data_IF_366487978944
#
_entry.id   IF_366487978944
#
_cell.length_a   1.000
_cell.length_b   1.000
_cell.length_c   1.000
_cell.angle_alpha   90.00
_cell.angle_beta   90.00
_cell.angle_gamma   90.00
#
_symmetry.space_group_name_H-M   'P 1'
#
loop_
_entity.id
_entity.type
_entity.pdbx_description
1 polymer ?
#
# COMPACT_ATOMS: atom_id res chain seq x y z
N UNK A 1 -3.65 3.75 -18.83
CA UNK A 1 -2.21 3.46 -19.30
C UNK A 1 -0.92 3.05 -17.98
N UNK A 2 -0.39 1.66 -18.36
CA UNK A 2 0.08 0.96 -17.26
C UNK A 2 1.64 2.31 -17.06
N UNK A 3 2.25 2.67 -15.89
CA UNK A 3 3.02 3.57 -15.79
C UNK A 3 4.49 2.24 -15.87
N UNK A 4 4.72 1.18 -16.33
CA UNK A 4 5.66 -0.15 -16.37
C UNK A 4 6.50 0.51 -17.51
N UNK A 5 6.08 0.92 -19.09
CA UNK A 5 7.04 1.02 -19.63
C UNK A 5 7.54 2.46 -19.39
N UNK A 6 6.68 3.71 -19.25
CA UNK A 6 7.54 4.83 -18.60
C UNK A 6 8.72 4.87 -18.01
N UNK A 7 8.40 3.88 -16.74
CA UNK A 7 9.47 3.81 -15.58
C UNK A 7 10.93 3.18 -16.29
N UNK A 8 10.56 1.92 -16.99
CA UNK A 8 11.44 1.46 -18.16
C UNK A 8 12.59 3.14 -18.83
N UNK A 9 11.60 3.22 -19.64
CA UNK A 9 12.20 4.34 -21.06
C UNK A 9 12.86 5.22 -19.69
N UNK A 10 12.86 5.90 -18.74
CA UNK A 10 13.33 6.99 -18.03
C UNK A 10 15.06 5.97 -17.30
N UNK A 11 14.51 4.86 -16.83
CA UNK A 11 15.35 4.31 -16.55
C UNK A 11 16.60 4.16 -17.95
N UNK A 12 16.24 3.75 -19.00
CA UNK A 12 16.70 3.57 -19.90
C UNK A 12 17.67 4.80 -20.60
N UNK A 13 17.30 5.63 -20.40
CA UNK A 13 17.88 6.96 -20.26
C UNK A 13 19.00 7.53 -19.36
N UNK A 14 18.19 7.24 -17.97
CA UNK A 14 19.41 7.71 -17.15
C UNK A 14 20.79 6.98 -17.04
N UNK A 15 20.12 5.39 -17.37
CA UNK A 15 21.37 4.69 -17.68
C UNK A 15 22.46 5.03 -19.14
N UNK A 16 21.64 4.90 -20.01
CA UNK A 16 22.33 5.82 -21.35
C UNK A 16 23.69 7.10 -20.88
N UNK A 17 22.63 7.98 -20.28
CA UNK A 17 23.31 9.03 -19.49
C UNK A 17 24.56 8.78 -18.88
N UNK A 18 24.69 7.90 -18.20
CA UNK A 18 25.50 7.80 -17.33
C UNK A 18 26.59 7.03 -18.49
N UNK A 19 26.24 5.68 -19.12
CA UNK A 19 26.87 5.02 -20.07
C UNK A 19 27.52 6.19 -21.29
N UNK A 20 27.09 7.03 -21.59
CA UNK A 20 27.48 8.06 -22.44
C UNK A 20 29.08 9.03 -21.67
N UNK A 21 28.86 9.12 -20.55
CA UNK A 21 29.38 9.69 -19.55
C UNK A 21 30.74 8.56 -19.55
N UNK A 22 30.66 7.76 -18.88
CA UNK A 22 31.44 6.56 -18.59
C UNK A 22 32.84 7.09 -20.56
N UNK A 23 32.09 6.30 -21.18
CA UNK A 23 32.90 6.23 -22.44
C UNK A 23 33.39 7.39 -22.84
N UNK A 24 33.01 8.61 -22.82
CA UNK A 24 33.75 10.29 -22.99
C UNK A 24 34.82 9.98 -21.86
N UNK A 25 34.48 9.57 -21.05
CA UNK A 25 35.92 9.63 -19.69
C UNK A 25 37.00 8.66 -19.76
N UNK A 26 36.50 7.90 -21.06
CA UNK A 26 37.58 6.51 -21.28
C UNK A 26 37.63 5.71 -20.38
N UNK A 27 36.58 5.65 -19.29
CA UNK A 27 36.60 4.88 -18.09
C UNK A 27 35.98 3.18 -18.52
N UNK A 28 35.15 2.98 -19.85
CA UNK A 28 34.57 2.05 -20.72
C UNK A 28 35.00 2.04 -22.26
N UNK A 29 34.61 1.24 -22.36
CA UNK A 29 34.53 0.78 -24.14
C UNK A 29 33.25 1.14 -25.12
N UNK A 30 32.89 1.55 -26.04
CA UNK A 30 31.50 1.65 -26.89
C UNK A 30 30.94 0.38 -26.59
N UNK A 31 31.55 -0.75 -26.83
CA UNK A 31 30.59 -2.10 -26.95
C UNK A 31 29.94 -2.25 -25.71
N UNK A 32 30.77 -1.64 -24.41
CA UNK A 32 30.19 -1.70 -23.37
C UNK A 32 28.53 -0.81 -22.86
N UNK A 33 28.53 0.08 -23.48
CA UNK A 33 27.49 1.20 -23.71
C UNK A 33 26.12 0.22 -23.15
N UNK A 34 25.36 -0.45 -24.07
CA UNK A 34 24.19 -1.34 -23.85
C UNK A 34 23.96 -1.52 -22.54
N UNK A 35 24.78 -2.00 -22.04
CA UNK A 35 24.88 -2.62 -20.24
C UNK A 35 24.36 -1.20 -19.42
N UNK A 36 24.66 -0.13 -19.79
CA UNK A 36 24.24 1.01 -18.74
C UNK A 36 22.92 0.91 -18.96
N UNK A 37 22.56 0.97 -19.86
CA UNK A 37 21.18 0.82 -20.51
C UNK A 37 20.39 0.04 -19.34
N UNK A 38 21.21 -1.34 -19.82
CA UNK A 38 19.75 -2.21 -19.29
C UNK A 38 20.10 -2.11 -17.67
N UNK A 39 20.94 -1.70 -16.93
CA UNK A 39 21.34 -1.27 -15.26
C UNK A 39 20.86 -0.25 -14.81
N UNK A 40 20.18 0.81 -16.20
CA UNK A 40 19.43 1.90 -15.61
C UNK A 40 18.07 1.29 -15.70
N UNK A 41 17.69 0.79 -16.80
CA UNK A 41 16.28 0.06 -16.78
C UNK A 41 15.77 -0.49 -15.17
N UNK A 42 16.88 -1.56 -14.74
CA UNK A 42 16.26 -2.43 -13.62
C UNK A 42 16.95 -1.69 -12.53
N UNK A 43 17.57 -0.78 -12.44
CA UNK A 43 17.80 0.02 -10.81
C UNK A 43 16.54 0.74 -10.60
N UNK A 44 16.69 1.67 -12.24
CA UNK A 44 15.15 2.60 -11.71
C UNK A 44 14.19 2.12 -11.29
N UNK A 45 13.70 1.02 -12.17
CA UNK A 45 12.42 0.20 -11.79
C UNK A 45 12.52 -0.49 -10.10
N UNK A 46 13.15 -0.98 -10.06
CA UNK A 46 14.02 -1.22 -8.27
C UNK A 46 13.67 -0.59 -7.63
N UNK A 47 13.89 0.43 -7.63
CA UNK A 47 13.85 1.76 -7.06
C UNK A 47 12.70 2.11 -6.55
N UNK A 48 12.22 2.65 -7.76
CA UNK A 48 10.56 3.38 -7.79
C UNK A 48 9.26 2.52 -7.04
N UNK A 49 10.08 1.28 -7.62
CA UNK A 49 8.88 0.25 -7.43
C UNK A 49 8.88 -0.46 -5.96
N UNK A 50 10.27 -0.45 -4.89
CA UNK A 50 10.46 -1.05 -4.05
C UNK A 50 10.83 -2.74 -4.06
N UNK A 51 10.77 -3.28 -5.97
CA UNK A 51 10.41 -4.40 -5.61
C UNK A 51 11.50 -5.00 -6.80
N UNK A 52 13.13 -5.30 -5.96
CA UNK A 52 14.47 -5.48 -6.86
C UNK A 52 14.47 -6.89 -7.24
N UNK A 53 13.96 -7.52 -6.61
CA UNK A 53 13.73 -9.26 -7.29
C UNK A 53 13.19 -8.59 -8.66
N UNK A 54 11.65 -8.39 -8.64
CA UNK A 54 11.00 -8.43 -9.71
C UNK A 54 11.66 -7.46 -11.13
N UNK A 55 12.31 -6.31 -10.58
CA UNK A 55 13.05 -5.76 -11.61
C UNK A 55 14.51 -6.62 -12.48
N UNK A 56 14.96 -7.09 -11.36
CA UNK A 56 16.31 -8.14 -11.97
C UNK A 56 15.69 -9.21 -12.97
N UNK A 57 14.58 -9.80 -12.71
CA UNK A 57 14.51 -11.05 -13.01
C UNK A 57 13.80 -10.25 -14.90
N UNK A 58 12.69 -9.77 -14.61
CA UNK A 58 11.72 -9.46 -15.27
C UNK A 58 12.40 -8.00 -16.69
N UNK A 59 14.10 -7.35 -15.97
CA UNK A 59 14.71 -6.84 -16.90
C UNK A 59 15.92 -7.75 -17.68
N UNK A 60 16.19 -8.69 -17.19
CA UNK A 60 16.46 -9.97 -17.70
C UNK A 60 16.07 -10.92 -18.80
N UNK A 61 14.76 -11.36 -18.23
CA UNK A 61 14.08 -11.93 -19.29
C UNK A 61 13.41 -10.98 -20.53
N UNK A 62 13.70 -10.10 -20.23
CA UNK A 62 13.38 -8.70 -21.46
C UNK A 62 14.92 -8.65 -22.61
N UNK A 63 15.54 -9.02 -21.34
CA UNK A 63 16.99 -8.73 -22.50
C UNK A 63 17.35 -10.26 -23.18
N UNK A 64 16.85 -11.10 -22.47
CA UNK A 64 17.14 -12.25 -22.89
C UNK A 64 18.57 -13.20 -22.60
N UNK A 65 19.54 -12.45 -21.77
CA UNK A 65 20.49 -12.63 -21.35
C UNK A 65 21.09 -12.78 -19.55
N UNK A 66 21.26 -14.04 -19.41
CA UNK A 66 20.57 -14.34 -18.21
C UNK A 66 22.58 -13.83 -17.41
N UNK A 67 23.48 -14.02 -18.14
CA UNK A 67 24.81 -13.35 -17.51
C UNK A 67 24.94 -11.89 -16.96
N UNK A 68 23.77 -11.12 -17.47
CA UNK A 68 23.56 -10.48 -16.67
C UNK A 68 22.87 -9.71 -15.16
N UNK A 69 22.20 -11.15 -14.73
CA UNK A 69 21.24 -11.18 -13.73
C UNK A 69 22.46 -10.94 -12.59
N UNK A 70 23.61 -10.87 -12.33
CA UNK A 70 24.58 -10.85 -11.50
C UNK A 70 24.68 -8.93 -10.99
N UNK A 71 25.07 -8.41 -12.51
CA UNK A 71 25.13 -6.73 -12.08
C UNK A 71 23.81 -6.16 -12.59
N UNK A 72 22.99 -6.64 -12.81
CA UNK A 72 21.49 -6.13 -12.66
C UNK A 72 20.97 -6.54 -11.33
N UNK A 73 21.31 -7.47 -10.63
CA UNK A 73 20.87 -7.87 -8.77
C UNK A 73 21.80 -6.65 -7.84
N UNK A 74 23.02 -6.70 -8.22
CA UNK A 74 23.26 -5.68 -7.59
C UNK A 74 23.12 -4.25 -7.83
N UNK A 75 22.75 -3.43 -9.06
CA UNK A 75 22.42 -2.11 -8.88
C UNK A 75 20.99 -1.78 -8.87
N UNK A 76 20.20 -2.93 -9.11
CA UNK A 76 19.09 -3.06 -8.40
C UNK A 76 18.67 -2.85 -7.21
N UNK A 77 19.35 -4.04 -6.33
CA UNK A 77 19.86 -4.03 -4.76
C UNK A 77 20.69 -2.65 -3.92
N UNK A 78 21.72 -1.98 -4.46
CA UNK A 78 22.10 -0.49 -4.23
C UNK A 78 20.84 0.27 -4.78
N UNK A 79 20.46 0.56 -5.70
CA UNK A 79 19.13 1.12 -6.02
C UNK A 79 18.04 1.55 -4.92
N UNK A 80 17.76 0.31 -4.68
CA UNK A 80 16.58 0.37 -3.66
C UNK A 80 17.34 0.47 -2.39
N UNK A 81 18.04 0.41 -1.84
CA UNK A 81 18.84 0.82 -0.56
C UNK A 81 18.76 2.39 -0.62
N UNK A 82 19.87 2.84 -1.74
CA UNK A 82 19.62 4.40 -1.59
C UNK A 82 18.39 5.06 -1.38
N UNK A 83 17.07 4.49 -2.53
CA UNK A 83 16.02 5.00 -2.26
C UNK A 83 14.97 4.66 -1.06
N UNK A 84 15.41 3.73 -0.30
CA UNK A 84 14.95 3.65 1.63
C UNK A 84 15.41 4.40 2.55
N UNK A 85 16.89 4.86 1.97
CA UNK A 85 17.68 5.70 2.74
C UNK A 85 17.30 7.18 2.48
N UNK A 86 16.84 7.39 1.48
CA UNK A 86 16.16 8.16 1.07
C UNK A 86 14.64 8.54 1.77
N UNK A 87 14.29 7.69 2.17
CA UNK A 87 12.49 7.96 2.45
C UNK A 87 11.82 7.90 1.25
N UNK A 88 12.34 7.16 -0.01
CA UNK A 88 11.24 7.17 -0.69
C UNK A 88 10.27 6.67 -1.19
N UNK A 89 8.70 7.15 -1.03
CA UNK A 89 7.49 6.27 -1.25
C UNK A 89 7.40 5.31 -2.63
N UNK A 90 7.20 3.94 -2.15
CA UNK A 90 6.77 3.49 -3.09
C UNK A 90 5.77 4.06 -4.42
N UNK A 91 5.79 4.15 -5.45
CA UNK A 91 5.41 5.02 -6.50
C UNK A 91 3.76 4.50 -6.48
N UNK A 92 3.47 3.07 -6.25
CA UNK A 92 2.65 2.27 -6.27
C UNK A 92 1.47 3.12 -5.06
N UNK A 93 1.98 3.16 -4.01
CA UNK A 93 1.47 4.27 -2.79
C UNK A 93 1.23 5.45 -2.99
N UNK A 94 2.33 6.37 -3.66
CA UNK A 94 1.72 7.46 -3.64
C UNK A 94 0.94 7.54 -4.64
N UNK A 95 0.80 6.94 -5.95
CA UNK A 95 -0.30 6.89 -6.86
C UNK A 95 -1.72 7.16 -6.18
N UNK A 96 -1.93 5.43 -5.27
CA UNK A 96 -3.27 5.53 -4.34
C UNK A 96 -3.58 6.23 -3.62
N UNK A 97 -2.61 7.61 -2.88
CA UNK A 97 -2.69 8.56 -2.02
C UNK A 97 -3.21 9.69 -2.83
N UNK A 98 -2.96 9.85 -4.40
CA UNK A 98 -3.21 10.78 -4.98
C UNK A 98 -4.67 10.74 -5.68
N UNK A 99 -5.04 9.11 -6.18
CA UNK A 99 -6.65 8.89 -6.20
C UNK A 99 -7.06 8.51 -5.22
N UNK A 100 -7.30 8.76 -4.10
CA UNK A 100 -8.15 9.00 -2.95
C UNK A 100 -8.34 10.19 -2.67
N UNK A 101 -9.56 10.35 -2.75
CA UNK A 101 -10.21 11.55 -2.92
C UNK A 101 -9.68 12.78 -1.63
N UNK A 102 -9.47 13.75 -1.64
CA UNK A 102 -8.18 14.56 -0.37
C UNK A 102 -9.56 15.37 0.53
N UNK A 103 -10.91 14.69 0.16
CA UNK A 103 -11.83 14.04 1.71
C UNK A 103 -11.62 13.75 2.57
N UNK A 104 -10.66 12.19 2.41
CA UNK A 104 -10.22 11.28 3.42
C UNK A 104 -8.87 11.84 4.46
N UNK A 105 -8.79 13.23 4.62
CA UNK A 105 -8.13 13.46 5.67
C UNK A 105 -8.40 14.29 7.19
N UNK A 106 -8.37 13.08 7.85
CA UNK A 106 -8.46 13.48 9.12
C UNK A 106 -9.96 13.30 9.68
N UNK A 107 -10.93 14.06 9.24
CA UNK A 107 -12.59 13.62 9.66
C UNK A 107 -13.21 12.56 9.54
N UNK A 108 -12.68 11.79 8.56
CA UNK A 108 -13.50 10.46 7.68
C UNK A 108 -12.70 9.25 8.10
N UNK A 109 -11.95 9.28 8.77
CA UNK A 109 -10.99 7.94 8.67
C UNK A 109 -12.11 6.96 9.50
N UNK A 110 -12.74 6.04 9.29
CA UNK A 110 -13.90 5.35 9.84
C UNK A 110 -12.79 3.88 10.32
N UNK A 111 -12.78 3.44 11.37
CA UNK A 111 -12.33 1.96 11.77
C UNK A 111 -13.41 1.46 12.51
N UNK A 112 -12.71 -0.30 12.09
CA UNK A 112 -13.95 -1.42 12.86
C UNK A 112 -13.25 -1.51 14.17
N UNK A 113 -14.20 -1.49 14.78
CA UNK A 113 -14.11 -1.84 16.44
C UNK A 113 -15.14 -2.94 16.88
N UNK A 114 -14.36 -3.87 17.74
CA UNK A 114 -15.19 -4.91 18.30
C UNK A 114 -15.74 -4.46 19.51
N UNK A 115 -16.92 -4.39 20.20
CA UNK A 115 -17.39 -3.94 21.70
C UNK A 115 -18.11 -4.88 22.07
N UNK A 116 -18.09 -5.70 23.33
CA UNK A 116 -19.37 -6.44 23.88
C UNK A 116 -20.26 -5.69 24.07
N UNK A 117 -21.14 -6.51 24.32
CA UNK A 117 -22.62 -5.77 24.59
C UNK A 117 -22.69 -5.83 26.36
N UNK A 118 -22.68 -4.82 26.48
CA UNK A 118 -23.14 -4.77 28.01
C UNK A 118 -24.13 -4.89 28.24
N UNK A 119 -24.66 -4.44 29.77
CA UNK A 119 -26.15 -4.62 30.55
C UNK A 119 -26.95 -3.39 29.97
N UNK A 120 -25.76 -2.26 29.78
CA UNK A 120 -26.93 -1.10 29.29
C UNK A 120 -27.54 -0.94 27.82
N UNK A 121 -27.12 -1.92 27.20
CA UNK A 121 -27.11 -2.44 25.98
C UNK A 121 -28.41 -3.57 25.72
N UNK A 122 -27.93 -4.41 26.37
CA UNK A 122 -28.39 -6.00 26.73
C UNK A 122 -30.27 -5.87 26.38
N UNK A 123 -30.65 -6.74 25.61
CA UNK A 123 -32.16 -6.26 25.31
C UNK A 123 -33.01 -5.37 24.71
N UNK A 124 -31.66 -4.45 23.87
CA UNK A 124 -32.59 -3.01 23.11
C UNK A 124 -32.42 -3.50 21.65
N UNK A 125 -33.12 -3.12 20.84
CA UNK A 125 -32.89 -2.95 19.46
C UNK A 125 -31.98 -1.82 18.99
N UNK A 126 -31.35 -2.24 18.21
CA UNK A 126 -30.30 -1.43 17.44
C UNK A 126 -30.74 -0.21 17.54
N UNK A 127 -32.10 0.33 16.91
CA UNK A 127 -32.66 1.45 16.74
C UNK A 127 -32.66 2.40 17.56
N UNK A 128 -33.00 1.69 18.77
CA UNK A 128 -33.54 2.10 20.23
C UNK A 128 -31.71 2.73 21.10
N UNK A 129 -30.51 2.54 20.84
CA UNK A 129 -29.53 2.97 21.12
C UNK A 129 -28.87 4.08 20.80
N UNK A 130 -29.34 5.13 19.92
CA UNK A 130 -29.37 6.21 19.42
C UNK A 130 -27.91 6.47 19.03
N UNK A 131 -27.38 5.87 17.95
CA UNK A 131 -25.98 6.15 17.69
C UNK A 131 -25.88 7.25 16.88
N UNK A 132 -25.27 7.42 16.84
CA UNK A 132 -24.68 8.96 16.02
C UNK A 132 -24.70 8.48 14.07
N UNK A 133 -25.50 9.15 13.57
CA UNK A 133 -25.49 8.82 12.17
C UNK A 133 -24.06 8.63 11.07
N UNK A 134 -23.29 8.57 11.67
CA UNK A 134 -21.87 8.16 10.99
C UNK A 134 -21.09 6.80 12.06
N UNK A 135 -22.58 6.13 12.51
CA UNK A 135 -21.42 4.97 13.34
C UNK A 135 -23.03 3.94 12.88
N UNK A 136 -22.27 2.84 12.37
CA UNK A 136 -23.03 1.45 12.03
C UNK A 136 -22.35 0.17 12.95
N UNK A 137 -23.84 -0.25 12.99
CA UNK A 137 -23.28 -1.70 13.63
C UNK A 137 -23.47 -2.73 12.26
N UNK A 138 -22.16 -3.13 12.37
CA UNK A 138 -22.31 -4.65 10.60
C UNK A 138 -22.54 -5.47 11.47
N UNK A 139 -22.14 -5.86 12.10
CA UNK A 139 -22.40 -7.55 12.67
C UNK A 139 -22.74 -8.08 14.19
N UNK A 140 -23.38 -8.76 14.23
CA UNK A 140 -23.07 -9.62 15.98
C UNK A 140 -22.79 -10.77 15.62
N UNK A 141 -22.37 -10.94 16.77
CA UNK A 141 -22.01 -12.65 16.95
C UNK A 141 -23.05 -13.26 18.26
N UNK A 142 -23.67 -13.92 17.79
CA UNK A 142 -24.56 -14.55 18.77
C UNK A 142 -24.01 -15.89 18.52
N UNK A 143 -23.50 -16.79 19.46
CA UNK A 143 -23.53 -17.80 20.14
C UNK A 143 -22.43 -18.44 19.18
N UNK A 144 -21.46 -17.83 19.15
CA UNK A 144 -20.06 -18.49 18.10
C UNK A 144 -20.72 -18.19 16.49
N UNK A 145 -22.27 -17.52 16.30
CA UNK A 145 -22.31 -17.61 14.65
C UNK A 145 -22.57 -15.92 14.60
N UNK A 146 -21.54 -15.47 13.13
CA UNK A 146 -21.78 -14.03 13.32
C UNK A 146 -23.00 -13.72 12.29
N UNK A 147 -24.05 -12.70 12.63
CA UNK A 147 -25.20 -12.62 11.61
C UNK A 147 -24.83 -11.09 11.34
N UNK A 148 -25.82 -10.54 10.12
CA UNK A 148 -25.53 -8.98 9.88
C UNK A 148 -26.68 -8.51 10.74
N UNK A 149 -26.47 -7.51 11.06
CA UNK A 149 -27.47 -6.54 12.17
C UNK A 149 -28.11 -5.70 11.49
N UNK A 150 -29.55 -5.19 11.38
CA UNK A 150 -30.40 -4.18 11.30
C UNK A 150 -31.09 -3.19 12.21
N UNK A 151 -31.81 -2.52 12.01
CA UNK A 151 -32.36 -1.47 13.12
C UNK A 151 -33.13 -2.40 14.05
N UNK A 152 -33.85 -3.36 14.07
CA UNK A 152 -34.47 -4.47 14.93
C UNK A 152 -34.11 -5.53 15.28
N UNK A 153 -32.34 -6.06 14.86
CA UNK A 153 -31.87 -7.12 15.65
C UNK A 153 -32.12 -6.35 17.03
N UNK A 154 -32.16 -7.35 17.94
CA UNK A 154 -31.74 -7.67 19.30
C UNK A 154 -30.39 -7.80 20.21
N UNK A 155 -30.32 -6.84 20.65
CA UNK A 155 -28.72 -7.11 21.95
C UNK A 155 -28.59 -8.00 22.71
N UNK A 156 -28.14 -9.17 23.09
CA UNK A 156 -27.82 -9.87 23.84
C UNK A 156 -26.86 -9.79 24.58
N UNK A 157 -26.95 -10.14 25.64
CA UNK A 157 -25.83 -9.38 26.68
C UNK A 157 -24.53 -10.75 26.45
N UNK A 158 -23.21 -10.58 26.50
CA UNK A 158 -22.34 -11.33 26.13
C UNK A 158 -22.16 -11.25 24.68
N UNK A 159 -22.84 -11.14 23.75
CA UNK A 159 -22.85 -10.92 22.65
C UNK A 159 -21.47 -9.89 22.33
N UNK A 160 -20.52 -10.09 20.55
CA UNK A 160 -20.14 -9.16 20.65
C UNK A 160 -20.03 -8.50 19.34
N UNK A 161 -20.26 -7.31 19.53
CA UNK A 161 -20.67 -6.37 18.08
C UNK A 161 -19.54 -5.75 17.53
N UNK A 162 -19.47 -5.67 16.30
CA UNK A 162 -18.58 -4.76 15.00
C UNK A 162 -19.15 -3.93 14.62
N UNK A 163 -18.03 -2.46 14.68
CA UNK A 163 -19.02 -1.29 14.39
C UNK A 163 -18.07 -0.77 13.73
N UNK A 164 -18.51 0.50 12.64
CA UNK A 164 -17.55 1.30 11.39
C UNK A 164 -18.65 2.12 12.26
N UNK A 165 -16.92 3.00 13.06
CA UNK A 165 -17.23 3.84 13.28
C UNK A 165 -15.66 5.32 13.42
N UNK A 166 -16.18 6.70 12.89
CA UNK A 166 -14.87 7.14 12.58
C UNK A 166 -13.95 7.26 14.15
N UNK A 167 -12.97 7.34 14.11
CA UNK A 167 -11.57 7.50 15.12
C UNK A 167 -12.12 8.50 16.05
N UNK A 168 -12.43 9.54 15.54
CA UNK A 168 -12.52 10.44 16.21
C UNK A 168 -13.86 10.66 17.25
N UNK A 169 -15.13 9.42 17.35
CA UNK A 169 -15.81 9.55 17.84
C UNK A 169 -15.70 7.87 18.79
N UNK A 170 -14.67 7.39 18.64
CA UNK A 170 -14.50 6.14 19.54
C UNK A 170 -14.56 6.31 20.95
N UNK A 171 -14.36 6.94 21.58
CA UNK A 171 -14.24 7.85 22.68
C UNK A 171 -15.74 7.55 23.45
N UNK A 172 -16.81 8.28 22.30
CA UNK A 172 -18.38 8.64 23.07
C UNK A 172 -18.87 7.60 22.65
N UNK A 173 -18.98 6.78 21.95
CA UNK A 173 -19.67 5.75 21.74
C UNK A 173 -19.11 4.54 22.54
N UNK A 174 -17.99 4.13 23.30
CA UNK A 174 -17.44 3.54 24.16
C UNK A 174 -18.24 3.76 25.22
N UNK A 175 -18.17 5.38 25.84
CA UNK A 175 -19.06 5.79 26.84
C UNK A 175 -20.70 5.41 26.72
N UNK A 176 -21.29 5.25 25.54
CA UNK A 176 -22.18 5.07 25.64
C UNK A 176 -23.41 3.64 25.51
N UNK A 177 -22.08 2.81 25.48
CA UNK A 177 -22.00 1.30 24.47
C UNK A 177 -21.82 0.24 26.23
N UNK A 178 -20.46 0.80 26.92
CA UNK A 178 -20.35 0.03 27.59
C UNK A 178 -20.46 1.02 29.05
#
# INVERSE_FOLDING_TARGET
>A
GGIFLPILALGSLLGALVGVICVNLGLVSQEQFPIFVILGMSGYFGAISKAPLTAMILVTEMVGDIRNLMPLGLVTLVAYIVMDLLKGAPVYEAMLEKMLPEEATDEGEVTLIEIPVSDKIAGKQVHELNLPHNVLITTQVHNGKSQTVNGSTRMYLGDMIHLVIPKSEIGKVKDLLL
#
